data_IF_626338702046
#
_entry.id   IF_626338702046
#
_cell.length_a   1.000
_cell.length_b   1.000
_cell.length_c   1.000
_cell.angle_alpha   90.00
_cell.angle_beta   90.00
_cell.angle_gamma   90.00
#
_symmetry.space_group_name_H-M   'P 1'
#
loop_
_entity.id
_entity.type
_entity.pdbx_description
1 polymer ?
#
# COMPACT_ATOMS: atom_id res chain seq x y z
N UNK A 1 13.62 -11.00 5.23
CA UNK A 1 14.00 -11.66 6.33
C UNK A 1 14.08 -13.22 6.91
N UNK A 2 14.77 -13.29 8.32
CA UNK A 2 14.48 -14.93 8.05
C UNK A 2 13.60 -15.09 9.87
N UNK A 3 12.40 -15.65 9.50
CA UNK A 3 11.20 -15.83 10.49
C UNK A 3 11.95 -16.86 11.22
N UNK A 4 12.89 -17.90 11.28
CA UNK A 4 13.30 -19.53 11.94
C UNK A 4 14.45 -18.45 12.78
N UNK A 5 15.22 -17.80 12.31
CA UNK A 5 16.89 -16.87 12.72
C UNK A 5 16.43 -15.28 13.51
N UNK A 6 15.47 -15.33 13.72
CA UNK A 6 15.00 -13.89 13.80
C UNK A 6 16.26 -13.00 13.91
N UNK A 7 16.16 -12.42 12.38
CA UNK A 7 17.49 -11.99 11.34
C UNK A 7 17.07 -11.60 10.28
N UNK A 8 17.71 -10.29 9.91
CA UNK A 8 17.65 -10.11 8.73
C UNK A 8 19.05 -9.58 7.91
N UNK A 9 18.99 -10.86 6.71
CA UNK A 9 20.51 -11.39 5.95
C UNK A 9 20.29 -10.22 4.44
N UNK A 10 21.65 -9.32 4.19
CA UNK A 10 21.41 -8.57 3.69
C UNK A 10 22.43 -9.66 2.38
N UNK A 11 22.24 -9.78 0.86
CA UNK A 11 22.27 -10.93 0.24
C UNK A 11 23.18 -9.72 -0.88
N UNK A 12 24.26 -9.39 -1.47
CA UNK A 12 24.72 -9.21 -2.81
C UNK A 12 24.64 -9.89 -4.02
N UNK A 13 23.36 -9.15 -5.22
CA UNK A 13 23.44 -9.95 -6.08
C UNK A 13 24.57 -9.12 -7.49
N UNK A 14 25.29 -10.37 -7.74
CA UNK A 14 26.27 -9.87 -8.99
C UNK A 14 25.68 -9.54 -10.37
N UNK A 15 25.70 -8.65 -10.73
CA UNK A 15 25.08 -7.91 -12.09
C UNK A 15 24.62 -8.95 -13.20
N UNK A 16 26.05 -9.91 -13.58
CA UNK A 16 26.16 -10.21 -14.99
C UNK A 16 26.23 -11.97 -14.21
N UNK A 17 25.72 -12.22 -13.31
CA UNK A 17 25.38 -13.53 -13.54
C UNK A 17 24.03 -13.92 -12.38
N UNK A 18 23.63 -12.58 -11.76
CA UNK A 18 22.60 -13.06 -11.05
C UNK A 18 22.84 -13.68 -9.46
N UNK A 19 24.07 -13.84 -9.54
CA UNK A 19 24.56 -14.58 -8.00
C UNK A 19 24.14 -14.04 -7.05
N UNK A 20 23.79 -14.64 -5.75
CA UNK A 20 23.22 -14.31 -4.43
C UNK A 20 24.77 -14.56 -3.95
N UNK A 21 25.45 -13.26 -2.92
CA UNK A 21 26.45 -13.92 -1.36
C UNK A 21 25.90 -13.34 -0.58
N UNK A 22 25.99 -13.74 0.57
CA UNK A 22 25.63 -13.13 1.52
C UNK A 22 26.57 -11.84 1.84
N UNK A 23 26.25 -11.02 2.47
CA UNK A 23 27.31 -9.63 2.83
C UNK A 23 26.72 -8.96 4.06
N UNK A 24 25.46 -8.96 4.60
CA UNK A 24 25.42 -8.65 6.20
C UNK A 24 24.53 -9.56 7.05
N UNK A 25 24.45 -9.91 8.27
CA UNK A 25 23.71 -10.35 9.03
C UNK A 25 23.33 -9.18 10.22
N UNK A 26 21.88 -9.07 10.36
CA UNK A 26 21.64 -8.54 11.54
C UNK A 26 20.67 -9.38 12.45
N UNK A 27 20.94 -9.53 13.55
CA UNK A 27 20.60 -10.56 14.56
C UNK A 27 19.86 -9.40 15.49
N UNK A 28 18.13 -10.30 16.06
CA UNK A 28 17.54 -9.82 17.23
C UNK A 28 18.59 -9.64 19.03
N UNK A 29 18.76 -8.42 19.10
CA UNK A 29 19.53 -8.66 20.58
C UNK A 29 19.17 -9.74 21.43
N UNK A 30 17.99 -10.66 21.55
CA UNK A 30 18.41 -11.44 22.65
C UNK A 30 18.92 -12.81 22.08
N UNK A 31 19.07 -13.12 20.88
CA UNK A 31 19.82 -14.36 19.77
C UNK A 31 21.69 -13.79 19.98
N UNK A 32 21.90 -12.51 20.46
CA UNK A 32 23.22 -11.72 20.61
C UNK A 32 23.80 -11.08 19.68
N UNK A 33 22.66 -10.22 19.15
CA UNK A 33 23.06 -9.93 18.18
C UNK A 33 22.93 -8.33 18.50
N UNK A 34 22.45 -7.31 17.63
CA UNK A 34 22.58 -5.74 18.17
C UNK A 34 21.68 -4.86 18.19
N UNK A 35 20.22 -5.76 16.75
CA UNK A 35 19.16 -5.03 16.57
C UNK A 35 18.01 -5.15 17.53
N UNK A 36 17.38 -4.57 18.72
CA UNK A 36 16.18 -4.58 19.28
C UNK A 36 15.07 -4.98 17.86
N UNK A 37 14.15 -5.69 18.59
CA UNK A 37 12.43 -6.00 17.84
C UNK A 37 13.00 -7.08 16.09
N UNK A 38 13.61 -7.96 15.76
CA UNK A 38 13.70 -8.37 15.68
C UNK A 38 13.15 -10.29 15.55
N UNK A 39 12.21 -10.25 16.51
CA UNK A 39 11.73 -11.80 16.92
C UNK A 39 10.71 -11.62 15.71
N UNK A 40 10.57 -12.82 15.15
CA UNK A 40 10.04 -13.86 13.72
C UNK A 40 9.89 -12.80 13.37
N UNK A 41 10.41 -11.77 12.14
CA UNK A 41 10.55 -10.55 11.13
C UNK A 41 9.58 -11.48 9.93
N UNK A 42 8.55 -10.63 9.55
CA UNK A 42 7.47 -11.11 9.27
C UNK A 42 7.94 -10.47 7.29
N UNK A 43 8.05 -9.14 7.31
CA UNK A 43 8.33 -8.92 5.62
C UNK A 43 9.39 -7.45 5.97
N UNK A 44 9.93 -7.19 4.66
CA UNK A 44 10.92 -6.51 4.47
C UNK A 44 10.46 -5.17 3.55
N UNK A 45 10.81 -4.23 3.48
CA UNK A 45 10.33 -3.08 2.36
C UNK A 45 11.50 -2.22 2.17
N UNK A 46 11.93 -1.63 0.74
CA UNK A 46 13.24 -0.19 0.94
C UNK A 46 12.20 0.50 0.19
N UNK A 47 12.73 1.97 0.75
CA UNK A 47 12.46 2.82 0.31
C UNK A 47 12.76 3.60 -0.91
N UNK A 48 12.14 4.26 -1.76
CA UNK A 48 11.85 4.34 -3.41
C UNK A 48 13.66 4.66 -3.88
N UNK A 49 14.31 5.83 -2.49
CA UNK A 49 15.56 6.86 -2.91
C UNK A 49 16.39 5.34 -2.56
N UNK A 50 16.22 4.33 -1.92
CA UNK A 50 16.95 3.27 -1.86
C UNK A 50 17.70 3.64 -0.45
N UNK A 51 17.52 4.51 0.52
CA UNK A 51 17.98 4.88 1.35
C UNK A 51 17.69 4.10 2.88
N UNK A 52 16.38 3.65 2.75
CA UNK A 52 15.64 3.51 4.47
C UNK A 52 15.61 1.73 3.74
N UNK A 53 15.38 0.92 4.58
CA UNK A 53 14.85 -0.36 4.90
C UNK A 53 13.86 -0.84 5.74
N UNK A 54 12.81 -1.08 6.21
CA UNK A 54 12.07 -1.05 7.12
C UNK A 54 11.96 -3.10 7.35
N UNK A 55 11.72 -3.45 8.47
CA UNK A 55 11.02 -4.62 8.67
C UNK A 55 10.48 -5.00 9.88
N UNK A 56 9.06 -5.47 9.44
CA UNK A 56 8.11 -5.71 10.26
C UNK A 56 8.22 -7.16 11.27
N UNK A 57 8.31 -7.05 12.91
CA UNK A 57 8.44 -8.44 13.15
C UNK A 57 7.35 -8.69 14.11
N UNK A 58 6.27 -9.87 13.71
CA UNK A 58 5.01 -10.08 14.06
C UNK A 58 5.66 -10.99 15.75
N UNK A 59 6.29 -11.24 16.09
CA UNK A 59 7.24 -12.07 17.79
C UNK A 59 7.43 -10.92 18.18
N UNK A 60 8.05 -9.58 18.21
CA UNK A 60 8.00 -8.35 18.92
C UNK A 60 6.95 -7.08 18.75
N UNK A 61 6.02 -7.65 18.19
CA UNK A 61 4.78 -6.77 17.17
C UNK A 61 5.84 -5.49 17.17
N UNK A 62 6.44 -5.49 16.03
CA UNK A 62 7.46 -4.18 15.65
C UNK A 62 7.44 -3.92 14.61
N UNK A 63 8.15 -2.55 13.92
CA UNK A 63 8.73 -2.09 13.18
C UNK A 63 10.06 -1.58 12.94
N UNK A 64 11.13 -2.19 12.78
CA UNK A 64 12.58 -1.90 12.58
C UNK A 64 12.76 -1.13 11.43
N UNK A 65 14.01 0.00 11.71
CA UNK A 65 14.19 0.50 10.79
C UNK A 65 15.87 0.57 10.35
N UNK A 66 16.10 0.15 9.02
CA UNK A 66 17.34 0.33 8.71
C UNK A 66 18.08 1.55 7.76
N UNK A 67 18.82 2.52 8.02
CA UNK A 67 19.61 3.19 7.22
C UNK A 67 20.06 2.43 5.83
N UNK A 68 20.26 3.00 4.70
CA UNK A 68 20.91 2.51 3.83
C UNK A 68 21.91 3.10 2.82
N UNK A 69 22.83 2.54 2.98
CA UNK A 69 23.86 3.25 2.00
C UNK A 69 23.44 3.07 0.26
N UNK A 70 22.98 4.66 -0.26
CA UNK A 70 22.40 4.08 -1.55
C UNK A 70 23.70 3.62 -2.55
N UNK A 71 24.44 3.92 -2.21
CA UNK A 71 25.94 3.37 -2.95
C UNK A 71 26.60 2.30 -2.80
N UNK A 72 26.71 1.79 -1.66
CA UNK A 72 27.00 0.77 -1.22
C UNK A 72 25.97 -0.98 -1.06
N UNK A 73 24.37 -0.26 -0.85
CA UNK A 73 23.91 -0.79 -0.02
C UNK A 73 23.61 -1.36 1.33
N UNK A 74 24.80 -0.96 1.93
CA UNK A 74 25.50 -1.55 3.32
C UNK A 74 23.84 -1.22 4.26
N UNK A 75 23.24 -1.95 5.26
CA UNK A 75 22.76 -1.11 6.26
C UNK A 75 23.42 -1.18 7.27
N UNK A 76 22.89 0.18 8.26
CA UNK A 76 22.96 0.34 9.78
C UNK A 76 21.42 0.35 10.37
N UNK A 77 21.50 -0.08 11.19
CA UNK A 77 20.67 0.16 12.52
C UNK A 77 20.17 1.51 12.78
N UNK A 78 18.50 2.03 12.67
CA UNK A 78 18.02 2.97 12.97
C UNK A 78 17.01 2.81 14.02
N UNK A 79 15.87 3.35 14.15
CA UNK A 79 15.07 3.55 15.06
C UNK A 79 14.54 1.96 15.11
N UNK A 80 13.63 1.63 16.11
CA UNK A 80 12.84 0.34 16.31
C UNK A 80 11.47 0.87 17.66
N UNK A 81 10.63 0.07 16.76
CA UNK A 81 9.10 1.02 17.10
C UNK A 81 8.61 -0.27 17.52
N UNK A 82 7.71 -0.64 19.17
CA UNK A 82 7.53 -1.91 19.90
C UNK A 82 5.73 -1.42 19.65
N UNK A 83 5.17 -2.17 19.94
CA UNK A 83 3.29 -2.30 20.56
C UNK A 83 3.62 -2.01 21.84
N UNK A 84 3.03 -1.58 22.44
CA UNK A 84 2.22 -0.78 23.52
C UNK A 84 3.66 0.35 24.23
N UNK A 85 4.04 0.92 23.30
CA UNK A 85 5.34 2.04 23.64
C UNK A 85 4.06 3.46 23.30
N UNK A 86 5.10 4.11 23.51
CA UNK A 86 4.10 5.93 23.74
C UNK A 86 4.85 6.49 22.75
N UNK A 87 3.97 6.95 21.37
CA UNK A 87 2.76 6.84 21.53
C UNK A 87 2.35 5.36 21.35
N UNK A 88 0.77 5.00 21.73
CA UNK A 88 0.41 3.65 21.14
C UNK A 88 0.13 3.46 19.69
N UNK A 89 1.26 2.27 19.17
CA UNK A 89 0.85 1.59 18.39
C UNK A 89 0.19 0.45 17.67
N UNK A 90 -0.79 0.46 16.57
CA UNK A 90 -1.23 -0.95 16.61
C UNK A 90 -0.56 -1.63 15.46
N UNK A 91 0.84 -2.27 16.13
CA UNK A 91 1.66 -3.01 15.79
C UNK A 91 1.29 -4.72 16.13
N UNK A 92 0.38 -4.90 16.58
CA UNK A 92 0.14 -6.38 17.24
C UNK A 92 0.65 -7.41 16.17
N UNK A 93 1.23 -8.42 16.62
CA UNK A 93 1.46 -9.20 15.63
C UNK A 93 1.96 -8.36 13.84
N UNK A 94 2.70 -7.76 13.68
CA UNK A 94 3.09 -7.07 12.73
C UNK A 94 3.42 -7.86 11.50
N UNK A 95 2.85 -7.63 10.32
CA UNK A 95 2.76 -8.91 9.23
C UNK A 95 3.54 -8.24 8.03
N UNK A 96 3.20 -7.12 7.36
CA UNK A 96 3.42 -6.23 6.00
C UNK A 96 3.83 -4.45 6.16
N UNK A 97 4.17 -4.70 5.51
CA UNK A 97 4.95 -3.32 5.09
C UNK A 97 5.28 -2.49 3.90
N UNK A 98 4.42 -1.57 3.86
CA UNK A 98 4.68 -0.65 2.25
C UNK A 98 4.75 0.57 2.65
N UNK A 99 6.20 1.15 1.42
CA UNK A 99 6.76 2.66 1.41
C UNK A 99 5.72 3.43 0.98
N UNK A 100 5.80 4.72 0.28
CA UNK A 100 4.44 5.32 -0.73
C UNK A 100 5.95 5.84 -1.76
N UNK A 101 5.27 5.36 -2.58
CA UNK A 101 6.29 5.98 -4.56
C UNK A 101 7.00 7.22 -3.67
N UNK A 102 6.82 7.98 -3.48
CA UNK A 102 7.07 9.63 -2.79
C UNK A 102 8.35 9.46 -1.73
N UNK A 103 8.40 8.29 -1.13
CA UNK A 103 9.16 8.26 0.08
C UNK A 103 8.96 8.67 1.23
N UNK A 104 7.74 9.00 1.40
CA UNK A 104 7.86 10.38 2.46
C UNK A 104 6.88 9.02 3.43
N UNK A 105 6.51 8.42 3.69
CA UNK A 105 5.13 7.35 4.38
C UNK A 105 5.06 6.03 4.30
N UNK A 106 5.57 5.50 5.12
CA UNK A 106 5.29 4.11 5.94
C UNK A 106 4.44 3.59 6.46
N UNK A 107 3.90 2.46 6.04
CA UNK A 107 2.42 1.61 6.48
C UNK A 107 3.14 0.29 6.84
N UNK A 108 2.43 0.10 7.92
CA UNK A 108 2.99 -0.90 8.76
C UNK A 108 1.37 -1.89 9.31
N UNK A 109 1.25 -2.76 8.50
CA UNK A 109 0.08 -3.92 8.78
C UNK A 109 0.31 -4.84 10.05
N UNK A 110 -0.79 -4.24 10.73
CA UNK A 110 -0.74 -5.25 12.13
C UNK A 110 -2.30 -5.93 12.37
N UNK A 111 -2.66 -7.00 13.36
CA UNK A 111 -3.76 -7.82 13.71
C UNK A 111 -4.59 -6.76 13.96
N UNK A 112 -4.31 -5.58 15.06
CA UNK A 112 -4.93 -4.29 15.31
C UNK A 112 -5.01 -3.33 15.16
N UNK A 113 -4.16 -3.44 13.46
CA UNK A 113 -4.57 -1.97 12.85
C UNK A 113 -3.51 -1.78 11.33
N UNK A 114 -3.25 -0.40 11.06
CA UNK A 114 -2.19 0.15 10.11
C UNK A 114 -2.01 1.34 10.94
N UNK A 115 -0.41 1.00 11.30
CA UNK A 115 0.38 2.30 11.92
C UNK A 115 0.92 3.10 10.65
N UNK A 116 0.93 4.39 10.71
CA UNK A 116 1.47 5.03 9.70
C UNK A 116 3.01 5.89 10.04
N UNK A 117 3.90 6.12 9.46
CA UNK A 117 4.71 7.05 9.83
C UNK A 117 5.39 7.51 8.84
N UNK A 118 5.92 8.82 9.27
CA UNK A 118 6.40 9.62 8.12
C UNK A 118 7.90 9.25 8.36
N UNK A 119 8.48 9.94 7.17
CA UNK A 119 9.83 9.89 6.85
C UNK A 119 10.24 11.51 6.79
N UNK A 120 10.91 11.82 8.23
CA UNK A 120 11.16 13.20 7.80
C UNK A 120 12.71 13.28 6.80
N UNK A 121 13.18 14.44 6.81
CA UNK A 121 14.42 15.38 5.89
C UNK A 121 15.34 15.09 6.87
N UNK A 122 15.48 14.49 7.71
CA UNK A 122 16.63 14.20 8.67
C UNK A 122 16.80 12.62 8.54
N UNK A 123 16.05 11.63 7.50
CA UNK A 123 15.68 10.36 7.52
C UNK A 123 14.70 9.71 9.05
N UNK A 124 15.29 10.70 10.32
CA UNK A 124 13.96 10.33 11.04
C UNK A 124 12.27 9.85 10.76
N UNK A 125 12.10 8.74 10.99
CA UNK A 125 10.96 8.19 11.07
C UNK A 125 10.16 8.18 12.48
N UNK A 126 8.69 9.28 11.91
CA UNK A 126 8.17 9.67 12.83
C UNK A 126 6.85 9.22 13.07
N UNK A 127 6.14 8.51 14.11
CA UNK A 127 4.69 8.04 14.25
C UNK A 127 4.29 9.57 14.00
N UNK A 128 2.46 9.08 12.81
CA UNK A 128 1.61 9.86 12.19
C UNK A 128 0.64 9.88 13.09
N UNK A 129 -0.32 8.27 12.87
CA UNK A 129 -1.46 7.77 13.19
C UNK A 129 -1.76 6.50 13.21
N UNK A 130 -2.72 6.50 13.35
CA UNK A 130 -3.03 4.43 13.26
C UNK A 130 -4.77 5.02 12.81
N UNK A 131 -4.53 3.93 11.28
CA UNK A 131 -6.23 3.37 10.92
C UNK A 131 -6.61 2.09 11.64
N UNK A 132 -7.54 1.82 12.18
CA UNK A 132 -7.98 0.56 12.71
C UNK A 132 -9.63 0.29 12.77
N UNK A 133 -10.01 -0.61 13.24
CA UNK A 133 -11.68 -1.26 12.91
C UNK A 133 -11.88 -2.18 12.25
N UNK A 134 -13.01 -2.73 12.13
CA UNK A 134 -13.61 -3.42 11.58
C UNK A 134 -13.63 -3.53 10.59
N UNK A 135 -13.86 -2.51 9.79
CA UNK A 135 -13.87 -2.69 8.16
C UNK A 135 -12.16 -2.37 7.71
N UNK A 136 -11.10 -2.15 8.28
CA UNK A 136 -9.76 -2.21 7.66
C UNK A 136 -9.42 -3.51 8.11
N UNK A 137 -9.48 -4.15 9.40
CA UNK A 137 -8.99 -5.49 9.65
C UNK A 137 -9.40 -6.36 10.29
N UNK A 138 -10.98 -6.18 9.98
CA UNK A 138 -12.04 -7.30 10.22
C UNK A 138 -12.38 -7.26 11.83
N UNK A 139 -13.37 -8.26 11.90
CA UNK A 139 -13.83 -8.74 13.27
C UNK A 139 -13.12 -9.72 13.44
N UNK A 140 -12.30 -9.60 14.36
CA UNK A 140 -11.99 -10.62 15.61
C UNK A 140 -10.49 -11.10 14.80
N UNK A 141 -9.65 -11.76 15.73
CA UNK A 141 -8.63 -12.32 14.97
C UNK A 141 -8.43 -13.26 13.43
N UNK A 142 -9.84 -13.79 13.42
CA UNK A 142 -10.30 -14.84 12.39
C UNK A 142 -9.72 -14.22 11.00
N UNK A 143 -10.05 -12.96 10.86
CA UNK A 143 -10.38 -12.35 9.33
C UNK A 143 -8.72 -12.14 8.63
N UNK A 144 -7.87 -11.85 9.96
CA UNK A 144 -6.35 -11.77 9.45
C UNK A 144 -5.80 -10.78 8.29
N UNK A 145 -5.55 -9.63 8.24
CA UNK A 145 -4.87 -9.04 7.13
C UNK A 145 -3.61 -9.72 7.04
N UNK A 146 -3.21 -9.81 6.08
CA UNK A 146 -2.43 -10.89 5.10
C UNK A 146 -1.25 -10.34 4.67
N UNK A 147 -1.82 -8.67 3.86
CA UNK A 147 -0.47 -8.27 2.96
C UNK A 147 -1.35 -6.43 2.91
N UNK A 148 -0.02 -5.49 2.74
CA UNK A 148 -0.60 -4.65 2.15
C UNK A 148 0.57 -3.75 0.96
N UNK A 149 -0.17 -3.15 -0.08
CA UNK A 149 0.75 -2.02 -0.99
C UNK A 149 0.06 -1.04 -1.10
N UNK A 150 1.04 0.04 -1.39
CA UNK A 150 0.72 1.70 -1.97
C UNK A 150 0.63 0.99 -3.32
N UNK A 151 -0.44 1.96 -4.10
CA UNK A 151 -0.34 2.13 -5.36
C UNK A 151 0.26 2.87 -6.28
N UNK A 152 1.24 2.35 -7.10
CA UNK A 152 2.48 3.36 -7.58
C UNK A 152 2.07 4.97 -8.26
N UNK A 153 0.95 5.32 -7.71
CA UNK A 153 0.31 6.57 -7.94
C UNK A 153 0.41 7.16 -6.96
N UNK A 154 0.63 6.70 -5.42
CA UNK A 154 0.36 6.96 -3.94
C UNK A 154 -0.87 7.33 -4.08
N UNK A 155 -2.12 7.42 -4.68
CA UNK A 155 -3.33 7.92 -3.99
C UNK A 155 -4.06 6.89 -3.44
N UNK A 156 -3.45 5.97 -2.80
CA UNK A 156 -4.23 4.45 -2.27
C UNK A 156 -3.21 3.22 -1.66
N UNK A 157 -3.95 2.68 -1.24
CA UNK A 157 -3.51 1.41 -0.25
C UNK A 157 -4.67 0.42 -0.49
N UNK A 158 -3.74 -0.89 -1.13
CA UNK A 158 -4.69 -2.16 -0.93
C UNK A 158 -4.02 -3.28 -0.07
N UNK A 159 -4.97 -3.59 0.79
CA UNK A 159 -4.53 -4.56 1.67
C UNK A 159 -5.58 -5.66 1.78
N UNK A 160 -4.84 -6.96 1.90
CA UNK A 160 -5.71 -8.11 2.06
C UNK A 160 -6.02 -8.49 3.45
N UNK A 161 -7.12 -9.57 3.15
CA UNK A 161 -7.73 -10.44 4.43
C UNK A 161 -7.69 -11.75 3.96
N UNK A 162 -7.03 -12.67 4.56
CA UNK A 162 -7.06 -14.06 4.14
C UNK A 162 -8.61 -14.88 4.87
N UNK A 163 -8.45 -14.33 5.98
CA UNK A 163 -9.29 -14.69 6.94
C UNK A 163 -10.61 -14.66 6.40
N UNK A 164 -11.17 -13.62 5.83
CA UNK A 164 -12.63 -13.57 5.40
C UNK A 164 -12.47 -13.23 4.12
N UNK A 165 -11.70 -13.68 3.03
CA UNK A 165 -11.48 -13.89 1.99
C UNK A 165 -11.67 -11.95 0.85
N UNK A 166 -10.88 -11.17 1.66
CA UNK A 166 -11.50 -9.62 1.43
C UNK A 166 -9.98 -8.88 0.97
N UNK A 167 -10.66 -8.37 -0.20
CA UNK A 167 -9.71 -7.29 -0.50
C UNK A 167 -9.79 -5.68 0.22
N UNK A 168 -9.21 -4.99 0.80
CA UNK A 168 -9.60 -3.68 1.21
C UNK A 168 -9.00 -2.30 0.61
N UNK A 169 -9.86 -1.61 0.06
CA UNK A 169 -8.96 -0.41 -0.75
C UNK A 169 -9.00 0.87 0.32
N UNK A 170 -8.01 1.71 0.37
CA UNK A 170 -8.20 2.83 1.18
C UNK A 170 -7.96 3.77 0.40
N UNK A 171 -7.96 4.69 0.80
CA UNK A 171 -7.60 6.01 0.04
C UNK A 171 -6.51 6.69 0.76
N UNK A 172 -5.62 7.09 0.08
CA UNK A 172 -4.20 7.96 1.13
C UNK A 172 -4.23 9.32 0.21
N UNK A 173 -4.64 10.24 1.70
CA UNK A 173 -4.43 11.87 1.49
C UNK A 173 -2.93 11.79 1.20
N UNK A 174 -2.75 12.41 -0.37
CA UNK A 174 -1.15 13.49 -0.70
C UNK A 174 -0.58 14.10 0.14
N UNK A 175 -1.13 14.70 0.64
CA UNK A 175 -0.48 16.20 1.97
C UNK A 175 -0.37 15.65 3.37
N UNK A 176 -0.75 14.63 4.09
CA UNK A 176 -0.88 14.20 4.76
C UNK A 176 -0.15 12.73 5.07
N UNK A 177 -0.83 11.86 4.02
CA UNK A 177 -0.13 10.27 4.18
C UNK A 177 -1.30 9.75 4.82
N UNK A 178 -1.82 10.33 5.35
CA UNK A 178 -3.25 9.53 6.34
C UNK A 178 -4.21 8.57 5.50
N UNK A 179 -4.97 7.50 6.06
CA UNK A 179 -5.11 7.12 5.03
C UNK A 179 -6.95 6.53 5.75
N UNK A 180 -7.95 6.78 4.27
CA UNK A 180 -9.36 6.44 4.83
C UNK A 180 -9.49 5.24 4.07
N UNK A 181 -10.96 4.59 4.86
CA UNK A 181 -11.30 3.49 4.27
C UNK A 181 -12.12 3.55 3.21
N UNK A 182 -12.17 3.07 1.75
CA UNK A 182 -13.01 3.44 0.78
C UNK A 182 -14.06 2.26 0.62
N UNK A 183 -13.45 1.00 0.58
CA UNK A 183 -14.78 -0.16 -0.01
C UNK A 183 -13.61 -1.75 0.49
N UNK A 184 -14.29 -2.53 1.12
CA UNK A 184 -13.88 -4.12 1.13
C UNK A 184 -15.05 -4.56 -0.05
N UNK A 185 -13.89 -5.55 -0.80
CA UNK A 185 -14.55 -6.25 -1.92
C UNK A 185 -14.55 -8.07 -1.24
N UNK A 186 -15.36 -8.60 -0.89
CA UNK A 186 -15.23 -10.64 -1.02
C UNK A 186 -16.14 -10.87 -2.49
N UNK A 187 -16.26 -11.74 -2.56
CA UNK A 187 -16.73 -12.59 -3.71
C UNK A 187 -17.45 -13.58 -3.04
N UNK A 188 -18.88 -13.65 -2.76
CA UNK A 188 -19.82 -14.41 -2.80
C UNK A 188 -19.99 -15.40 -3.97
N UNK A 189 -19.86 -16.49 -3.78
CA UNK A 189 -19.63 -17.87 -4.37
C UNK A 189 -19.94 -17.87 -5.95
N UNK A 190 -20.60 -16.77 -6.36
CA UNK A 190 -21.91 -17.70 -7.46
C UNK A 190 -21.36 -16.84 -9.42
N UNK A 191 -19.69 -16.09 -9.36
CA UNK A 191 -19.80 -15.66 -10.51
C UNK A 191 -18.09 -15.25 -10.37
N UNK A 192 -16.80 -16.59 -10.80
CA UNK A 192 -15.92 -16.54 -11.48
C UNK A 192 -15.18 -15.67 -9.81
N UNK A 193 -14.41 -16.49 -9.49
CA UNK A 193 -12.97 -16.70 -8.54
C UNK A 193 -13.59 -16.05 -7.11
N UNK A 194 -13.19 -16.84 -6.27
CA UNK A 194 -13.23 -16.52 -4.57
C UNK A 194 -12.16 -15.85 -4.48
N UNK A 195 -12.04 -14.58 -3.81
CA UNK A 195 -10.41 -14.69 -2.83
C UNK A 195 -10.34 -15.18 -1.93
N UNK A 196 -10.77 -16.49 -1.81
CA UNK A 196 -10.27 -17.52 -0.83
C UNK A 196 -9.01 -18.03 -0.46
N UNK A 197 -8.68 -17.40 1.17
CA UNK A 197 -7.40 -16.99 1.54
C UNK A 197 -6.74 -16.06 0.95
N UNK A 198 -7.21 -14.89 0.41
CA UNK A 198 -5.93 -13.42 -0.35
C UNK A 198 -5.00 -13.48 0.58
N UNK A 199 -3.83 -13.79 0.01
CA UNK A 199 -2.85 -14.09 0.93
C UNK A 199 -1.37 -12.61 0.48
N UNK A 200 -1.37 -12.42 -0.88
CA UNK A 200 -0.41 -11.64 -1.14
C UNK A 200 -1.21 -10.48 -2.29
N UNK A 201 -1.01 -9.05 -2.26
CA UNK A 201 -1.79 -8.37 -3.33
C UNK A 201 -0.16 -7.51 -4.26
N UNK A 202 -0.35 -7.60 -5.66
CA UNK A 202 0.46 -6.95 -6.09
C UNK A 202 0.09 -5.80 -6.99
N UNK A 203 0.15 -4.80 -7.39
CA UNK A 203 -0.58 -3.31 -7.87
C UNK A 203 0.58 -3.27 -9.61
N UNK A 204 -0.01 -3.26 -10.79
CA UNK A 204 0.39 -3.03 -11.90
C UNK A 204 1.02 -1.78 -11.73
N UNK A 205 1.99 -1.29 -12.49
CA UNK A 205 2.85 0.46 -12.25
C UNK A 205 1.53 1.00 -12.82
N UNK A 206 0.93 0.88 -13.31
CA UNK A 206 -0.31 2.00 -14.07
C UNK A 206 -1.11 2.33 -12.70
N UNK A 207 -1.87 1.27 -11.63
CA UNK A 207 -2.47 1.50 -10.63
C UNK A 207 -3.76 0.72 -11.23
N UNK A 208 -3.86 0.25 -12.16
CA UNK A 208 -5.40 0.13 -12.99
C UNK A 208 -5.66 -1.86 -12.77
N UNK A 209 -4.56 -2.28 -12.85
CA UNK A 209 -4.75 -4.22 -12.37
C UNK A 209 -4.25 -3.85 -10.66
N UNK A 210 -5.01 -4.89 -10.03
CA UNK A 210 -4.64 -5.52 -9.22
C UNK A 210 -4.63 -6.86 -9.02
N UNK A 211 -3.42 -7.43 -8.66
CA UNK A 211 -3.51 -9.44 -8.48
C UNK A 211 -3.52 -9.69 -7.25
N UNK A 212 -3.89 -10.85 -6.96
CA UNK A 212 -4.49 -11.43 -5.26
C UNK A 212 -4.34 -12.35 -5.36
N UNK A 213 -3.05 -12.95 -4.97
CA UNK A 213 -2.89 -14.38 -4.73
C UNK A 213 -3.44 -15.58 -3.68
N UNK A 214 -3.99 -16.04 -4.28
CA UNK A 214 -5.48 -16.77 -3.41
C UNK A 214 -4.07 -18.17 -2.44
N UNK A 215 -4.58 -18.63 -0.82
CA UNK A 215 -4.15 -19.30 -0.63
C UNK A 215 -4.93 -20.51 -0.60
N UNK A 216 -6.11 -20.61 -0.54
CA UNK A 216 -7.06 -21.26 -0.85
C UNK A 216 -7.82 -21.57 -1.70
N UNK A 217 -8.42 -20.29 -3.01
CA UNK A 217 -8.43 -20.61 -4.18
C UNK A 217 -7.48 -21.04 -5.29
N UNK A 218 -6.67 -21.62 -4.99
CA UNK A 218 -5.60 -22.28 -5.84
C UNK A 218 -4.80 -21.52 -7.21
N UNK A 219 -5.35 -20.28 -6.79
CA UNK A 219 -5.09 -19.08 -8.05
C UNK A 219 -4.93 -17.28 -8.16
N UNK A 220 -5.01 -16.72 -8.91
CA UNK A 220 -4.97 -15.50 -8.96
C UNK A 220 -5.99 -14.68 -9.13
N UNK A 221 -6.75 -13.99 -8.44
CA UNK A 221 -8.04 -12.81 -8.90
C UNK A 221 -6.59 -11.90 -9.46
N UNK A 222 -8.22 -11.24 -10.18
CA UNK A 222 -7.43 -10.29 -11.46
C UNK A 222 -8.47 -9.05 -10.93
N UNK A 223 -8.06 -7.94 -10.43
CA UNK A 223 -9.54 -6.87 -10.30
C UNK A 223 -8.43 -5.56 -10.83
N UNK A 224 -9.66 -5.28 -11.21
CA UNK A 224 -9.79 -3.71 -11.86
C UNK A 224 -10.05 -2.57 -11.22
N UNK A 225 -8.73 -1.79 -11.05
CA UNK A 225 -9.21 -0.71 -10.20
C UNK A 225 -9.51 0.78 -10.90
N UNK A 226 -10.23 1.38 -10.44
CA UNK A 226 -10.91 2.89 -11.19
C UNK A 226 -10.44 3.66 -10.58
N UNK A 227 -9.59 4.83 -10.83
CA UNK A 227 -9.44 5.71 -10.12
C UNK A 227 -10.65 6.76 -9.38
N UNK A 228 -10.30 6.84 -8.06
CA UNK A 228 -11.40 7.04 -7.08
C UNK A 228 -12.71 8.82 -7.31
N UNK A 229 -12.33 8.80 -8.49
CA UNK A 229 -12.98 10.41 -9.11
C UNK A 229 -12.43 10.97 -10.47
N UNK A 230 -12.91 10.28 -11.83
CA UNK A 230 -12.22 10.73 -12.75
C UNK A 230 -12.71 12.59 -13.09
N UNK A 231 -11.69 13.21 -13.26
CA UNK A 231 -12.21 14.16 -13.52
C UNK A 231 -13.20 15.29 -12.18
N UNK A 232 -12.78 15.20 -10.82
CA UNK A 232 -12.39 15.57 -9.41
C UNK A 232 -11.09 16.74 -9.97
N UNK A 233 -11.24 17.56 -11.02
CA UNK A 233 -10.07 18.50 -11.02
C UNK A 233 -9.70 19.55 -10.07
N UNK A 234 -9.90 19.44 -9.00
CA UNK A 234 -9.68 20.54 -7.82
C UNK A 234 -9.15 19.55 -6.58
N UNK A 235 -9.20 18.32 -6.73
CA UNK A 235 -9.41 17.01 -5.91
C UNK A 235 -10.21 17.23 -4.38
N UNK A 236 -11.44 17.68 -4.71
CA UNK A 236 -11.79 17.83 -3.28
C UNK A 236 -13.07 16.73 -2.91
N UNK A 237 -12.86 15.84 -3.52
CA UNK A 237 -13.58 14.95 -3.37
C UNK A 237 -14.77 14.76 -4.20
N UNK A 238 -15.32 15.28 -4.82
CA UNK A 238 -17.04 15.78 -5.50
C UNK A 238 -16.07 15.67 -7.19
N UNK A 239 -17.22 15.73 -8.28
CA UNK A 239 -17.06 15.64 -9.47
C UNK A 239 -18.37 16.66 -9.74
N UNK A 240 -17.83 17.73 -10.03
CA UNK A 240 -19.20 19.02 -10.41
C UNK A 240 -18.64 19.31 -11.63
N UNK A 241 -19.90 20.39 -12.46
CA UNK A 241 -20.26 21.01 -13.18
C UNK A 241 -18.87 21.21 -14.31
N UNK A 242 -18.49 22.04 -13.27
CA UNK A 242 -17.14 23.02 -13.68
C UNK A 242 -16.05 22.25 -14.09
N UNK A 243 -15.94 21.14 -13.22
CA UNK A 243 -14.42 20.22 -13.85
C UNK A 243 -15.24 19.57 -14.90
N UNK A 244 -16.50 18.45 -14.92
CA UNK A 244 -16.87 17.97 -16.25
C UNK A 244 -16.72 19.14 -17.35
N UNK A 245 -16.56 20.82 -17.05
CA UNK A 245 -16.55 21.58 -18.35
C UNK A 245 -15.17 21.25 -18.69
N UNK A 246 -13.99 21.19 -18.00
CA UNK A 246 -13.06 21.26 -17.45
C UNK A 246 -12.24 19.63 -18.36
N UNK A 247 -12.52 18.96 -17.97
CA UNK A 247 -12.35 17.95 -18.40
C UNK A 247 -12.69 17.84 -20.22
N UNK A 248 -14.00 18.28 -20.41
CA UNK A 248 -14.17 18.49 -21.97
C UNK A 248 -13.06 19.33 -22.62
N UNK A 249 -13.16 20.31 -22.10
CA UNK A 249 -12.25 21.35 -23.17
C UNK A 249 -10.59 20.69 -23.13
N UNK A 250 -10.64 20.01 -22.00
CA UNK A 250 -8.94 19.37 -22.09
C UNK A 250 -8.92 18.33 -23.02
N UNK A 251 -10.27 17.22 -23.16
CA UNK A 251 -10.72 16.40 -24.38
C UNK A 251 -10.24 17.69 -25.64
N UNK A 252 -11.22 18.45 -25.92
CA UNK A 252 -11.38 19.26 -27.42
C UNK A 252 -9.78 19.86 -27.49
N UNK A 253 -8.89 19.93 -26.78
CA UNK A 253 -7.27 20.41 -26.95
C UNK A 253 -6.49 19.51 -27.51
N UNK A 254 -7.08 18.18 -27.57
CA UNK A 254 -5.62 17.37 -27.83
C UNK A 254 -5.04 17.17 -27.39
N UNK A 255 -4.39 18.11 -26.03
CA UNK A 255 -3.24 18.16 -24.90
C UNK A 255 -3.68 18.05 -23.27
N UNK A 256 -3.10 17.97 -22.73
CA UNK A 256 -3.26 17.90 -21.41
C UNK A 256 -2.98 19.04 -21.21
N UNK A 257 -4.41 19.67 -20.60
CA UNK A 257 -4.20 21.08 -19.72
C UNK A 257 -3.69 21.01 -18.48
N UNK A 258 -3.16 22.31 -17.74
CA UNK A 258 -2.58 21.81 -16.80
C UNK A 258 -4.55 22.40 -15.67
N UNK A 259 -4.67 21.82 -15.39
CA UNK A 259 -6.33 22.05 -14.50
C UNK A 259 -7.09 20.66 -14.16
N UNK A 260 -6.54 19.66 -14.93
CA UNK A 260 -7.47 17.91 -14.58
C UNK A 260 -6.82 17.00 -15.20
N UNK A 261 -5.50 16.60 -14.58
CA UNK A 261 -5.00 15.65 -14.58
C UNK A 261 -5.68 14.02 -13.94
N UNK A 262 -6.94 14.48 -13.67
CA UNK A 262 -8.33 13.65 -13.23
C UNK A 262 -8.60 13.42 -14.00
N UNK A 263 -8.98 13.80 -15.16
CA UNK A 263 -9.86 13.47 -16.10
C UNK A 263 -8.95 12.37 -17.21
N UNK A 264 -7.62 12.14 -17.34
CA UNK A 264 -6.91 11.05 -17.73
C UNK A 264 -6.45 10.54 -17.13
N UNK A 265 -7.37 8.92 -17.36
CA UNK A 265 -7.81 8.08 -16.91
C UNK A 265 -7.08 7.28 -16.88
N UNK A 266 -6.14 6.87 -17.74
CA UNK A 266 -5.17 5.87 -18.14
C UNK A 266 -4.32 6.50 -18.36
N UNK A 267 -3.58 7.34 -18.02
CA UNK A 267 -2.06 7.77 -17.95
C UNK A 267 -1.61 8.33 -18.83
N UNK A 268 -2.36 7.75 -20.08
CA UNK A 268 -1.50 7.89 -21.96
C UNK A 268 -1.47 9.53 -22.32
N UNK A 269 -1.32 10.55 -21.10
CA UNK A 269 -1.80 11.87 -21.69
C UNK A 269 -3.00 12.51 -22.43
N UNK A 270 -3.48 11.88 -22.97
CA UNK A 270 -5.02 12.04 -23.84
C UNK A 270 -6.04 11.94 -22.94
N UNK A 271 -6.68 12.94 -23.64
CA UNK A 271 -8.57 12.78 -22.31
C UNK A 271 -8.99 12.06 -23.57
N UNK A 272 -9.73 11.16 -23.05
CA UNK A 272 -10.96 10.41 -24.29
C UNK A 272 -12.66 10.79 -24.14
N UNK A 273 -13.55 10.95 -24.84
CA UNK A 273 -14.63 10.40 -24.71
C UNK A 273 -14.77 9.68 -23.45
N UNK A 274 -14.17 8.17 -23.48
CA UNK A 274 -14.80 7.77 -22.44
C UNK A 274 -14.36 8.07 -20.93
N UNK A 275 -13.45 8.87 -20.92
CA UNK A 275 -13.39 9.45 -19.78
C UNK A 275 -13.96 10.45 -19.13
N UNK A 276 -14.51 11.28 -20.48
CA UNK A 276 -15.24 12.19 -19.46
C UNK A 276 -16.76 11.61 -19.36
N UNK A 277 -17.20 10.66 -20.71
CA UNK A 277 -18.03 9.99 -19.88
C UNK A 277 -18.09 9.20 -18.36
N UNK A 278 -17.31 8.34 -18.02
CA UNK A 278 -16.67 8.04 -16.74
C UNK A 278 -16.96 9.13 -15.34
N UNK A 279 -16.26 10.94 -15.87
CA UNK A 279 -16.34 11.60 -15.06
C UNK A 279 -17.54 11.99 -14.80
N UNK A 280 -18.64 12.20 -15.81
CA UNK A 280 -19.80 12.15 -15.79
C UNK A 280 -20.70 11.42 -14.71
N UNK A 281 -20.29 9.93 -14.66
CA UNK A 281 -20.85 9.16 -13.84
C UNK A 281 -20.47 9.50 -12.46
N UNK A 282 -19.18 9.91 -12.29
CA UNK A 282 -18.93 10.46 -11.17
C UNK A 282 -19.80 12.08 -10.08
N UNK A 283 -20.36 12.92 -11.33
CA UNK A 283 -20.96 14.13 -11.10
C UNK A 283 -22.21 13.49 -10.63
N UNK A 284 -22.55 12.25 -11.35
CA UNK A 284 -24.31 12.09 -10.92
C UNK A 284 -24.45 11.09 -10.01
N UNK A 285 -23.37 10.59 -9.35
CA UNK A 285 -23.57 9.02 -8.19
C UNK A 285 -22.49 9.43 -7.04
N UNK A 286 -21.77 10.34 -7.36
CA UNK A 286 -20.60 10.73 -6.34
C UNK A 286 -19.55 9.92 -6.75
N UNK A 287 -18.34 10.01 -6.37
CA UNK A 287 -17.14 9.58 -6.65
C UNK A 287 -17.13 7.62 -5.93
N UNK A 288 -17.86 7.77 -4.65
CA UNK A 288 -17.83 7.01 -3.72
C UNK A 288 -18.81 5.78 -4.07
N UNK A 289 -19.37 6.08 -4.79
CA UNK A 289 -21.29 5.23 -5.24
C UNK A 289 -20.85 4.68 -6.57
N UNK A 290 -20.51 5.44 -7.41
CA UNK A 290 -20.12 4.56 -9.07
C UNK A 290 -19.20 3.64 -9.07
N UNK A 291 -18.79 3.46 -8.50
CA UNK A 291 -17.83 2.18 -7.82
C UNK A 291 -18.60 1.00 -7.81
N UNK A 292 -19.78 0.85 -7.16
CA UNK A 292 -20.66 -0.34 -7.01
C UNK A 292 -22.12 -0.20 -8.05
N UNK A 293 -21.93 -0.02 -9.03
CA UNK A 293 -23.22 -0.20 -10.36
C UNK A 293 -22.12 -1.47 -11.43
N UNK A 294 -22.71 -2.32 -11.49
CA UNK A 294 -21.95 -3.28 -12.89
C UNK A 294 -22.07 -2.49 -14.14
N UNK A 295 -21.26 -2.23 -14.37
CA UNK A 295 -20.92 -2.26 -15.83
C UNK A 295 -21.93 -2.31 -17.02
N UNK A 296 -23.20 -1.69 -17.51
CA UNK A 296 -23.54 -1.86 -18.74
C UNK A 296 -22.71 -1.95 -19.93
#
# INVERSE_FOLDING_TARGET
>A
ASYGNNALTVLRRDPGSGRLTPEQLWLDENEGGSVSGLVRPTAVAASPDGRHVFVTSGGSSSLVHFRRDPHTGELAPGETFLDGGSPALALEGAIAVSVSPDGRDVYALAMNGVTHFRIGEDAALTFADVLAGPAVIGAGEAAGPTDITVVPQGSAVVLTRGGDDTVVLLERMPRTGSLRFVQSISTDEEEFATLAGAAAVAVEPSGRWVYVALQFGDGVAVLRRWPSCAADCNEDGSVTVDELVTAVNALLSDRPQPGCWQADRDGDNRITVDEVVFGVRMALFGCVEAANEPSL
#
